data_IF_703114217330
#
_entry.id   IF_703114217330
#
_cell.length_a   1.000
_cell.length_b   1.000
_cell.length_c   1.000
_cell.angle_alpha   90.00
_cell.angle_beta   90.00
_cell.angle_gamma   90.00
#
_symmetry.space_group_name_H-M   'P 1'
#
loop_
_entity.id
_entity.type
_entity.pdbx_description
1 polymer ?
#
# COMPACT_ATOMS: atom_id res chain seq x y z
N UNK A 1 27.38 3.42 2.42
CA UNK A 1 27.05 4.60 1.25
C UNK A 1 26.73 5.70 2.18
N UNK A 2 27.44 6.66 2.53
CA UNK A 2 26.23 7.54 3.22
C UNK A 2 25.92 9.28 2.51
N UNK A 3 25.60 9.48 2.97
CA UNK A 3 24.86 11.14 2.38
C UNK A 3 24.38 10.98 1.05
N UNK A 4 23.71 9.91 0.49
CA UNK A 4 22.79 10.24 -0.77
C UNK A 4 22.27 11.19 -1.13
N UNK A 5 22.99 12.22 -2.10
CA UNK A 5 21.86 13.32 -2.96
C UNK A 5 21.79 12.95 -4.02
N UNK A 6 20.44 12.84 -4.54
CA UNK A 6 20.03 12.82 -5.92
C UNK A 6 19.89 13.91 -6.18
N UNK A 7 19.37 14.49 -8.04
CA UNK A 7 19.00 15.18 -8.70
C UNK A 7 17.79 15.07 -8.52
N UNK A 8 17.41 13.55 -8.64
CA UNK A 8 16.19 13.34 -9.36
C UNK A 8 15.64 12.85 -10.51
N UNK A 9 16.56 12.70 -11.63
CA UNK A 9 16.61 12.16 -12.84
C UNK A 9 17.75 10.95 -13.13
N UNK A 10 17.84 10.60 -12.37
CA UNK A 10 19.34 9.44 -12.46
C UNK A 10 18.11 8.13 -12.50
N UNK A 11 18.83 7.07 -13.26
CA UNK A 11 17.78 6.11 -13.52
C UNK A 11 18.12 4.73 -12.19
N UNK A 12 19.45 4.77 -11.12
CA UNK A 12 19.27 4.06 -10.38
C UNK A 12 20.40 5.24 -8.75
N UNK A 13 19.82 4.76 -7.73
CA UNK A 13 20.25 5.06 -6.85
C UNK A 13 21.81 4.83 -6.67
N UNK A 14 22.41 4.04 -7.34
CA UNK A 14 24.11 4.45 -7.47
C UNK A 14 24.81 5.37 -8.15
N UNK A 15 23.98 6.21 -9.44
CA UNK A 15 23.89 7.03 -9.85
C UNK A 15 24.27 8.27 -9.24
N UNK A 16 23.25 8.13 -8.35
CA UNK A 16 23.35 9.49 -7.20
C UNK A 16 25.10 9.79 -6.21
N UNK A 17 24.58 11.11 -6.44
CA UNK A 17 26.17 11.73 -5.57
C UNK A 17 26.17 10.81 -4.57
N UNK A 18 27.28 10.62 -3.73
CA UNK A 18 27.60 9.85 -2.16
C UNK A 18 29.22 10.14 -1.80
N UNK A 19 28.28 10.71 -0.49
CA UNK A 19 30.47 10.45 0.45
C UNK A 19 30.81 9.63 0.60
N UNK A 20 30.71 8.25 -0.49
CA UNK A 20 31.49 7.41 -0.61
C UNK A 20 31.37 6.31 0.77
N UNK A 21 32.59 5.30 1.05
CA UNK A 21 32.77 4.66 1.79
C UNK A 21 33.37 5.44 3.49
N UNK A 22 33.71 5.85 3.06
CA UNK A 22 35.44 6.57 4.07
C UNK A 22 34.70 7.38 5.04
N UNK A 23 33.57 6.94 5.45
CA UNK A 23 33.06 7.78 6.59
C UNK A 23 32.51 7.18 7.85
N UNK A 24 33.00 6.71 8.66
CA UNK A 24 32.79 6.27 10.07
C UNK A 24 31.55 6.44 11.06
N UNK A 25 30.51 6.73 10.41
CA UNK A 25 29.57 7.44 10.92
C UNK A 25 28.12 6.56 10.36
N UNK A 26 27.84 5.60 9.54
CA UNK A 26 27.17 4.44 9.37
C UNK A 26 27.59 3.18 10.42
N UNK A 27 26.51 3.32 11.44
CA UNK A 27 25.89 2.32 12.08
C UNK A 27 24.61 1.85 11.61
N UNK A 28 24.72 0.13 11.85
CA UNK A 28 22.74 -0.57 10.91
C UNK A 28 21.85 0.23 11.86
N UNK A 29 21.93 1.10 12.70
CA UNK A 29 21.24 1.64 13.31
C UNK A 29 20.40 3.29 12.80
N UNK A 30 21.38 3.30 11.68
CA UNK A 30 20.89 4.38 10.85
C UNK A 30 20.97 3.70 9.31
N UNK A 31 20.37 2.78 9.09
CA UNK A 31 19.99 1.99 8.19
C UNK A 31 18.85 3.23 6.99
N UNK A 32 18.92 3.33 6.02
CA UNK A 32 17.74 4.04 5.61
C UNK A 32 16.58 2.98 4.77
N UNK A 33 15.37 3.32 5.23
CA UNK A 33 14.78 3.12 3.81
C UNK A 33 13.34 3.60 3.39
N UNK A 34 13.03 3.24 1.99
CA UNK A 34 11.88 3.74 1.44
C UNK A 34 10.69 3.29 1.83
N UNK A 35 9.60 3.66 1.74
CA UNK A 35 8.35 3.27 1.26
C UNK A 35 7.64 3.81 0.20
N UNK A 36 7.37 3.07 -0.86
CA UNK A 36 7.42 3.44 -2.14
C UNK A 36 5.97 3.64 -2.48
N UNK A 37 5.11 3.09 -2.28
CA UNK A 37 3.32 3.21 -2.11
C UNK A 37 3.39 2.40 -0.63
N UNK A 38 2.14 3.60 -0.23
CA UNK A 38 1.71 3.28 1.22
C UNK A 38 0.32 2.49 1.28
N UNK A 39 0.16 1.44 0.07
CA UNK A 39 -0.21 0.41 0.09
C UNK A 39 -0.17 -0.82 -0.36
N UNK A 40 -0.01 -1.93 0.52
CA UNK A 40 0.68 -3.04 0.17
C UNK A 40 -0.54 -4.28 0.53
N UNK A 41 -0.38 -5.57 -0.55
CA UNK A 41 -1.02 -6.64 -0.08
C UNK A 41 -0.66 -7.62 0.18
N UNK A 42 -0.68 -8.78 1.57
CA UNK A 42 -0.02 -9.65 2.66
C UNK A 42 -0.60 -10.61 2.76
N UNK A 43 -0.33 -12.06 2.45
CA UNK A 43 -0.93 -13.70 2.72
C UNK A 43 -1.13 -14.08 1.54
N UNK A 44 -1.03 -13.66 0.23
CA UNK A 44 -0.69 -13.91 -1.34
C UNK A 44 0.49 -13.46 -1.54
N UNK A 45 0.18 -13.44 -3.46
CA UNK A 45 0.93 -12.55 -4.36
C UNK A 45 1.53 -11.14 -4.25
N UNK A 46 2.54 -10.84 -5.29
CA UNK A 46 2.64 -9.58 -5.57
C UNK A 46 1.01 -8.38 -5.70
N UNK A 47 0.34 -9.39 -6.40
CA UNK A 47 -0.84 -9.05 -6.95
C UNK A 47 -2.30 -9.69 -6.03
N UNK A 48 -2.11 -9.83 -5.80
CA UNK A 48 -2.98 -10.66 -4.40
C UNK A 48 -2.53 -10.69 -2.45
N UNK A 49 -3.89 -10.76 -1.97
CA UNK A 49 -3.19 -10.44 -0.76
C UNK A 49 -4.61 -9.72 0.63
N UNK A 50 -4.31 -9.25 1.64
CA UNK A 50 -5.03 -8.99 2.39
C UNK A 50 -4.49 -6.88 2.44
N UNK A 51 -5.40 -6.09 1.97
CA UNK A 51 -5.11 -4.95 1.77
C UNK A 51 -4.58 -4.13 3.66
N UNK A 52 -3.59 -3.85 3.36
CA UNK A 52 -3.35 -2.78 4.32
C UNK A 52 -2.21 -1.56 3.57
N UNK A 53 -3.38 -0.22 4.05
CA UNK A 53 -3.20 1.39 4.25
C UNK A 53 -2.11 1.58 5.04
N UNK A 54 -1.04 2.29 4.82
CA UNK A 54 -0.10 2.57 6.19
C UNK A 54 -1.17 4.29 6.38
N UNK A 55 -1.08 4.44 7.56
CA UNK A 55 -1.71 5.62 8.16
C UNK A 55 -1.06 5.97 9.48
N UNK A 56 -0.56 7.00 9.45
CA UNK A 56 0.57 8.10 11.18
C UNK A 56 1.34 6.56 11.02
N UNK A 57 2.24 6.26 10.18
CA UNK A 57 3.13 4.93 10.21
C UNK A 57 3.30 4.34 10.91
N UNK A 58 1.46 3.60 10.39
CA UNK A 58 1.37 2.45 11.02
C UNK A 58 0.57 1.84 10.22
N UNK A 59 0.39 0.37 9.96
CA UNK A 59 -0.49 -0.66 8.86
C UNK A 59 -1.46 -0.84 9.10
N UNK A 60 -2.77 -0.57 8.73
CA UNK A 60 -4.13 -0.79 8.85
C UNK A 60 -4.78 -1.58 7.85
N UNK A 61 -5.82 -2.66 8.41
CA UNK A 61 -6.42 -3.20 7.72
C UNK A 61 -7.63 -2.71 7.08
N UNK A 62 -8.27 -3.51 6.12
CA UNK A 62 -9.11 -2.30 5.66
C UNK A 62 -10.42 -3.35 5.61
N UNK A 63 -11.62 -2.48 6.53
CA UNK A 63 -12.66 -2.82 6.93
C UNK A 63 -13.54 -3.04 5.13
N UNK A 64 -14.34 -4.49 5.08
CA UNK A 64 -15.04 -4.66 3.69
C UNK A 64 -16.08 -3.50 3.43
N UNK A 65 -16.85 -3.50 4.92
CA UNK A 65 -17.70 -2.60 4.42
C UNK A 65 -17.59 -1.27 4.07
N UNK A 66 -16.44 -1.03 4.15
CA UNK A 66 -15.61 0.22 3.72
C UNK A 66 -15.19 0.70 2.55
N UNK A 67 -14.75 -0.27 1.73
CA UNK A 67 -14.24 -0.90 0.50
C UNK A 67 -14.78 -0.93 -0.71
N UNK A 68 -15.03 -0.54 -1.55
CA UNK A 68 -15.63 -0.65 -2.84
C UNK A 68 -14.77 -1.47 -4.05
N UNK A 69 -15.11 -1.50 -5.40
CA UNK A 69 -14.68 -1.33 -6.58
C UNK A 69 -13.78 -0.57 -7.00
N UNK A 70 -13.74 0.31 -6.75
CA UNK A 70 -13.64 1.60 -7.53
C UNK A 70 -12.34 2.14 -7.01
N UNK A 71 -12.32 1.66 -5.36
CA UNK A 71 -10.95 2.04 -4.54
C UNK A 71 -10.32 1.24 -4.81
N UNK A 72 -10.36 -0.73 -5.23
CA UNK A 72 -9.78 -1.68 -5.60
C UNK A 72 -9.35 -1.34 -7.26
N UNK A 73 -9.56 -0.45 -8.06
CA UNK A 73 -9.01 0.07 -9.33
C UNK A 73 -7.83 0.98 -8.86
N UNK A 74 -8.30 1.85 -7.59
CA UNK A 74 -7.17 2.26 -7.69
C UNK A 74 -6.05 1.97 -6.88
N UNK A 75 -5.99 0.73 -6.38
CA UNK A 75 -4.98 0.00 -4.92
C UNK A 75 -4.43 -0.91 -6.27
N UNK A 76 -5.24 -1.84 -6.88
CA UNK A 76 -4.53 -2.44 -8.08
C UNK A 76 -3.62 -1.82 -9.06
N UNK A 77 -4.08 -0.23 -9.30
CA UNK A 77 -3.25 1.05 -10.33
C UNK A 77 -2.17 0.82 -9.47
N UNK A 78 -2.48 1.28 -8.33
CA UNK A 78 -1.06 2.07 -7.47
C UNK A 78 0.02 1.33 -7.43
N UNK A 79 -0.37 -0.52 -7.16
CA UNK A 79 1.00 -1.67 -7.23
C UNK A 79 1.18 -1.80 -8.67
N UNK A 80 0.50 -1.16 -9.48
CA UNK A 80 1.41 -1.63 -10.59
C UNK A 80 0.70 -2.99 -11.22
N UNK A 81 -0.06 -3.62 -11.00
CA UNK A 81 -0.94 -5.18 -10.63
C UNK A 81 -2.17 -5.09 -11.94
N UNK A 82 -2.41 -3.92 -13.13
CA UNK A 82 -3.79 -4.12 -13.74
C UNK A 82 -5.04 -3.78 -13.04
N UNK A 83 -6.00 -4.50 -13.71
CA UNK A 83 -7.38 -4.24 -12.87
C UNK A 83 -7.74 -5.00 -11.74
N UNK A 84 -8.64 -4.80 -11.08
CA UNK A 84 -9.01 -5.83 -9.94
C UNK A 84 -9.67 -6.62 -10.95
N UNK A 85 -9.85 -7.99 -9.88
CA UNK A 85 -10.43 -9.25 -10.85
C UNK A 85 -11.13 -9.51 -9.80
N UNK A 86 -11.38 -9.23 -8.48
CA UNK A 86 -11.95 -9.76 -7.43
C UNK A 86 -11.70 -8.61 -6.16
N UNK A 87 -12.48 -8.15 -5.17
CA UNK A 87 -12.83 -7.94 -3.95
C UNK A 87 -12.90 -8.75 -2.94
N UNK A 88 -12.15 -9.37 -1.92
CA UNK A 88 -13.02 -10.93 -1.58
C UNK A 88 -13.13 -10.34 -0.21
N UNK A 89 -14.37 -10.17 0.01
CA UNK A 89 -14.90 -10.02 1.62
C UNK A 89 -13.86 -11.26 2.41
N UNK A 90 -14.34 -10.77 3.91
CA UNK A 90 -14.32 -11.58 5.03
C UNK A 90 -13.26 -12.74 4.95
N UNK A 91 -11.82 -12.44 5.41
CA UNK A 91 -10.80 -13.46 6.31
C UNK A 91 -10.38 -14.16 4.98
N UNK A 92 -10.31 -14.42 3.35
CA UNK A 92 -9.49 -15.22 2.66
C UNK A 92 -7.87 -14.99 3.02
N UNK A 93 -7.29 -14.11 3.83
CA UNK A 93 -6.04 -13.97 4.03
C UNK A 93 -6.20 -14.14 5.90
N UNK A 94 -5.24 -14.72 6.30
CA UNK A 94 -4.56 -14.71 7.72
C UNK A 94 -5.14 -13.54 8.55
N UNK A 95 -5.52 -13.42 9.78
CA UNK A 95 -5.82 -12.30 10.78
C UNK A 95 -4.48 -11.63 11.25
N UNK A 96 -4.40 -10.24 10.50
CA UNK A 96 -3.02 -9.93 10.86
C UNK A 96 -3.45 -8.96 11.88
N UNK A 97 -2.80 -8.62 12.86
CA UNK A 97 -2.91 -7.60 14.21
C UNK A 97 -2.83 -6.44 13.82
N UNK A 98 -3.22 -5.77 12.79
CA UNK A 98 -3.23 -4.67 12.57
C UNK A 98 -4.61 -3.97 12.79
N UNK A 99 -4.68 -2.72 13.18
CA UNK A 99 -5.64 -1.79 13.63
C UNK A 99 -6.72 -1.34 12.46
N UNK A 100 -7.73 -1.55 12.66
CA UNK A 100 -8.66 -1.68 11.34
C UNK A 100 -9.01 -0.08 10.73
N UNK A 101 -9.08 -0.25 9.59
CA UNK A 101 -9.49 1.20 8.46
C UNK A 101 -10.95 1.37 8.73
N UNK A 102 -11.73 2.51 9.17
CA UNK A 102 -13.22 2.22 9.36
C UNK A 102 -13.99 3.24 8.33
N UNK A 103 -13.19 4.22 7.75
CA UNK A 103 -13.89 5.64 7.23
C UNK A 103 -13.98 5.07 5.52
N UNK A 104 -14.89 5.44 4.98
CA UNK A 104 -15.49 4.84 3.74
C UNK A 104 -14.78 5.50 2.99
N UNK A 105 -14.24 4.90 1.84
CA UNK A 105 -13.13 5.61 1.31
C UNK A 105 -14.17 5.46 -0.43
N UNK A 106 -13.54 6.75 -0.67
CA UNK A 106 -14.17 7.03 -1.89
C UNK A 106 -13.58 7.82 -3.25
N UNK A 107 -13.53 6.47 -4.23
CA UNK A 107 -12.54 6.69 -4.83
C UNK A 107 -13.43 7.45 -6.18
N UNK A 108 -12.64 8.16 -6.88
CA UNK A 108 -13.46 8.41 -8.61
C UNK A 108 -12.72 7.93 -9.48
N UNK A 109 -12.25 7.18 -9.79
CA UNK A 109 -10.88 6.15 -10.41
C UNK A 109 -9.54 7.14 -11.17
N UNK A 110 -9.98 8.61 -10.86
CA UNK A 110 -8.38 9.06 -11.51
C UNK A 110 -7.99 9.45 -10.76
N UNK A 111 -7.85 9.06 -9.12
CA UNK A 111 -6.78 9.14 -8.45
C UNK A 111 -5.72 8.17 -8.83
N UNK A 112 -4.35 8.80 -8.19
CA UNK A 112 -3.00 7.89 -9.00
C UNK A 112 -2.96 6.88 -7.54
N UNK A 113 -3.20 7.31 -6.36
CA UNK A 113 -2.78 6.89 -5.08
C UNK A 113 -4.24 6.96 -4.20
N UNK A 114 -4.13 5.57 -3.34
CA UNK A 114 -5.52 5.53 -2.01
C UNK A 114 -5.66 6.96 -1.47
N UNK A 115 -4.63 7.10 -0.98
CA UNK A 115 -4.97 8.41 -0.18
C UNK A 115 -5.26 9.64 -0.71
N UNK A 116 -5.27 9.74 -1.71
CA UNK A 116 -5.49 11.04 -2.68
C UNK A 116 -7.40 10.55 -2.64
N UNK A 117 -8.17 9.69 -2.45
CA UNK A 117 -9.20 9.47 -2.29
C UNK A 117 -9.90 10.17 -1.49
N UNK A 118 -11.58 10.52 -1.58
CA UNK A 118 -11.95 11.28 -0.30
C UNK A 118 -12.44 10.40 0.92
N UNK A 119 -11.97 10.67 1.90
CA UNK A 119 -12.81 9.99 2.95
C UNK A 119 -13.81 10.55 3.60
N UNK A 120 -14.50 9.66 3.78
CA UNK A 120 -15.86 10.18 5.07
C UNK A 120 -16.11 9.47 6.31
N UNK A 121 -15.78 10.37 7.05
CA UNK A 121 -16.73 10.23 8.16
C UNK A 121 -18.04 10.08 8.33
N UNK A 122 -18.68 8.84 7.48
CA UNK A 122 -19.97 8.60 7.94
C UNK A 122 -20.04 7.72 9.07
N UNK A 123 -20.24 8.39 9.80
CA UNK A 123 -21.06 7.48 11.07
C UNK A 123 -22.31 6.32 10.50
N UNK A 124 -21.60 5.01 10.06
CA UNK A 124 -22.68 4.15 9.75
C UNK A 124 -22.44 3.73 11.09
N UNK A 125 -23.55 3.46 12.12
CA UNK A 125 -23.66 2.71 13.03
C UNK A 125 -23.68 1.26 13.36
N UNK A 126 -23.29 0.17 12.32
CA UNK A 126 -23.54 -0.66 12.18
C UNK A 126 -22.63 -1.39 11.70
N UNK A 127 -21.32 -1.23 11.33
CA UNK A 127 -20.27 -2.09 11.10
C UNK A 127 -19.28 -2.01 12.18
N UNK A 128 -19.78 -3.28 13.19
CA UNK A 128 -18.62 -3.95 13.52
C UNK A 128 -17.87 -4.91 12.89
N UNK A 129 -16.70 -3.85 12.52
CA UNK A 129 -15.21 -4.31 11.78
C UNK A 129 -14.67 -5.02 12.83
N UNK A 130 -14.53 -6.30 12.59
CA UNK A 130 -13.48 -7.27 13.49
C UNK A 130 -12.56 -7.77 12.39
N UNK A 131 -11.02 -8.21 12.64
CA UNK A 131 -10.54 -8.72 11.98
C UNK A 131 -10.93 -9.87 10.96
N UNK A 132 -12.16 -10.47 11.18
CA UNK A 132 -13.01 -11.53 10.09
C UNK A 132 -13.46 -10.32 8.91
N UNK A 133 -13.56 -8.92 8.99
CA UNK A 133 -13.78 -8.21 7.90
C UNK A 133 -12.94 -7.37 7.03
N UNK A 134 -11.25 -8.59 7.27
CA UNK A 134 -10.74 -7.74 6.67
C UNK A 134 -10.69 -7.62 4.92
N UNK A 135 -10.49 -6.60 4.07
CA UNK A 135 -10.51 -6.98 2.70
C UNK A 135 -9.30 -7.48 1.84
N UNK A 136 -9.54 -8.45 1.22
CA UNK A 136 -8.62 -8.94 0.50
C UNK A 136 -8.62 -8.64 -1.06
N UNK A 137 -7.24 -8.15 -1.87
CA UNK A 137 -7.77 -8.05 -3.78
C UNK A 137 -6.69 -8.95 -4.23
N UNK A 138 -7.62 -9.54 -5.52
CA UNK A 138 -7.02 -9.99 -6.20
C UNK A 138 -7.55 -9.42 -7.79
N UNK A 139 -5.79 -9.03 -7.90
CA UNK A 139 -5.89 -8.20 -9.28
C UNK A 139 -5.17 -8.83 -10.27
N UNK A 140 -5.46 -8.76 -11.31
CA UNK A 140 -4.80 -9.42 -13.11
C UNK A 140 -3.82 -9.59 -13.02
N UNK A 141 -2.62 -9.33 -12.11
CA UNK A 141 -1.13 -9.95 -11.62
C UNK A 141 -0.17 -9.31 -13.37
N UNK A 142 -0.58 -9.02 -13.85
CA UNK A 142 0.01 -8.45 -15.49
C UNK A 142 1.42 -7.80 -14.73
N UNK A 143 2.03 -8.02 -14.25
CA UNK A 143 3.49 -7.43 -13.90
C UNK A 143 3.70 -6.89 -15.18
N UNK A 144 4.16 -5.90 -15.59
CA UNK A 144 5.35 -5.65 -16.76
C UNK A 144 5.79 -6.37 -17.61
N UNK A 145 5.24 -6.20 -18.92
CA UNK A 145 6.15 -6.43 -19.96
C UNK A 145 6.96 -5.56 -19.83
N UNK A 146 8.28 -5.61 -19.32
CA UNK A 146 9.70 -5.00 -19.30
C UNK A 146 10.35 -5.17 -20.91
N UNK A 147 9.40 -4.63 -21.85
CA UNK A 147 9.95 -4.43 -23.10
C UNK A 147 10.95 -3.51 -23.48
#
# INVERSE_FOLDING_TARGET
MAFVRCVGSESTLKDCESAGWDRSFCEHSKDAGVICSEVRLIGGSRCSGRLEILHNQTWMSVCDAVFDQQDAEVVCRELDCGAPVQVLGAAAFDKGDAQMWTQEIQCRRNESQIHMCQTSFKFTPNYNCTHKNNVGLLCTGTCCLFQ
#
